data_IF_727539823467
#
_entry.id   IF_727539823467
#
_cell.length_a   1.000
_cell.length_b   1.000
_cell.length_c   1.000
_cell.angle_alpha   90.00
_cell.angle_beta   90.00
_cell.angle_gamma   90.00
#
_symmetry.space_group_name_H-M   'P 1'
#
loop_
_entity.id
_entity.type
_entity.pdbx_description
1 polymer ?
#
# COMPACT_ATOMS: atom_id res chain seq x y z
N UNK A 1 -10.40 11.16 9.79
CA UNK A 1 -10.64 9.72 9.69
C UNK A 1 -10.23 8.91 11.14
N UNK A 2 -11.06 7.50 11.84
CA UNK A 2 -10.98 7.21 12.48
C UNK A 2 -9.52 5.94 12.82
N UNK A 3 -8.75 5.55 13.27
CA UNK A 3 -7.97 4.54 13.76
C UNK A 3 -8.97 3.30 13.11
N UNK A 4 -9.92 2.79 13.88
CA UNK A 4 -10.52 1.67 13.63
C UNK A 4 -10.83 1.74 12.11
N UNK A 5 -11.87 2.78 11.53
CA UNK A 5 -12.11 3.00 10.31
C UNK A 5 -10.77 2.70 9.13
N UNK A 6 -9.66 3.49 9.34
CA UNK A 6 -8.58 3.30 8.43
C UNK A 6 -8.62 1.62 8.75
N UNK A 7 -8.24 1.34 9.74
CA UNK A 7 -8.00 -0.59 10.24
C UNK A 7 -8.90 -1.29 9.92
N UNK A 8 -10.11 -1.24 9.49
CA UNK A 8 -11.08 -1.62 8.57
C UNK A 8 -10.76 -1.75 7.45
N UNK A 9 -11.10 -0.59 6.92
CA UNK A 9 -11.15 -0.39 5.67
C UNK A 9 -9.58 -0.86 4.76
N UNK A 10 -8.04 -1.26 5.41
CA UNK A 10 -6.85 -1.78 5.14
C UNK A 10 -7.28 -3.22 5.17
N UNK A 11 -7.14 -3.59 6.38
CA UNK A 11 -7.83 -5.31 7.00
C UNK A 11 -8.50 -6.27 6.13
N UNK A 12 -10.00 -5.34 5.54
CA UNK A 12 -11.05 -6.18 4.80
C UNK A 12 -10.61 -6.55 3.64
N UNK A 13 -10.10 -5.59 3.11
CA UNK A 13 -9.69 -5.66 1.27
C UNK A 13 -8.40 -7.07 1.58
N UNK A 14 -8.07 -6.83 2.48
CA UNK A 14 -6.17 -7.83 2.06
C UNK A 14 -7.23 -9.14 3.47
N UNK A 15 -7.87 -9.24 4.15
CA UNK A 15 -8.25 -10.81 3.95
C UNK A 15 -9.25 -11.06 3.06
N UNK A 16 -9.70 -10.47 2.70
CA UNK A 16 -10.51 -11.13 1.58
C UNK A 16 -9.98 -11.62 0.15
N UNK A 17 -8.62 -10.66 -0.38
CA UNK A 17 -8.15 -11.15 -0.80
C UNK A 17 -7.25 -12.83 -0.64
N UNK A 18 -6.93 -12.84 0.54
CA UNK A 18 -6.50 -13.55 1.21
C UNK A 18 -7.04 -14.90 1.09
N UNK A 19 -8.64 -14.99 1.36
CA UNK A 19 -9.46 -16.09 1.73
C UNK A 19 -9.82 -16.35 -0.41
N UNK A 20 -9.83 -15.60 -0.49
CA UNK A 20 -10.13 -15.74 -2.18
C UNK A 20 -8.82 -16.73 -2.77
N UNK A 21 -7.75 -16.34 -2.67
CA UNK A 21 -6.81 -17.03 -2.87
C UNK A 21 -6.36 -18.44 -2.38
N UNK A 22 -6.78 -18.26 -1.24
CA UNK A 22 -6.78 -19.81 -0.62
C UNK A 22 -8.07 -20.87 -1.54
N UNK A 23 -8.75 -20.14 -1.65
CA UNK A 23 -10.03 -21.11 -2.07
C UNK A 23 -10.02 -21.28 -3.29
N UNK A 24 -9.05 -20.65 -4.35
CA UNK A 24 -8.62 -20.30 -5.58
C UNK A 24 -7.24 -20.38 -5.98
N UNK A 25 -6.69 -21.08 -5.33
CA UNK A 25 -5.07 -20.80 -5.79
C UNK A 25 -4.80 -21.14 -6.75
N UNK A 26 -5.40 -21.94 -8.02
CA UNK A 26 -4.76 -21.84 -9.13
C UNK A 26 -4.90 -20.28 -10.03
N UNK A 27 -6.00 -20.25 -9.77
CA UNK A 27 -6.54 -18.56 -10.45
C UNK A 27 -6.03 -18.03 -9.94
N UNK A 28 -5.38 -17.83 -8.57
CA UNK A 28 -5.13 -16.17 -7.75
C UNK A 28 -3.29 -16.81 -8.16
N UNK A 29 -2.47 -17.37 -8.08
CA UNK A 29 -1.57 -17.57 -9.06
C UNK A 29 -1.04 -16.81 -10.79
N UNK A 30 -2.01 -17.80 -11.11
CA UNK A 30 -1.99 -16.56 -12.46
C UNK A 30 -2.59 -15.22 -12.48
N UNK A 31 -3.13 -14.64 -11.73
CA UNK A 31 -3.17 -13.20 -11.49
C UNK A 31 -1.92 -12.57 -10.76
N UNK A 32 -1.53 -12.72 -9.61
CA UNK A 32 0.10 -12.70 -9.05
C UNK A 32 1.21 -12.60 -10.33
N UNK A 33 1.04 -13.72 -10.76
CA UNK A 33 1.88 -14.00 -11.77
C UNK A 33 2.30 -12.91 -13.48
N UNK A 34 0.74 -12.16 -13.42
CA UNK A 34 0.51 -11.54 -14.50
C UNK A 34 0.47 -9.80 -14.15
N UNK A 35 0.44 -9.90 -12.63
CA UNK A 35 -0.15 -8.03 -12.21
C UNK A 35 1.22 -7.82 -12.77
N UNK A 36 2.18 -7.74 -12.10
CA UNK A 36 3.65 -6.92 -12.22
C UNK A 36 4.04 -6.55 -13.86
N UNK A 37 3.53 -7.31 -14.82
CA UNK A 37 4.03 -6.82 -16.10
C UNK A 37 2.53 -6.18 -16.80
N UNK A 38 1.47 -5.82 -16.37
CA UNK A 38 -0.28 -5.21 -16.51
C UNK A 38 0.41 -3.71 -16.56
N UNK A 39 0.18 -3.57 -17.83
CA UNK A 39 -0.27 -2.06 -18.01
C UNK A 39 -1.06 -1.37 -17.37
N UNK A 40 -2.60 -2.21 -17.37
CA UNK A 40 -3.23 -1.85 -16.98
C UNK A 40 -3.54 -1.02 -15.56
N UNK A 41 -2.79 -2.44 -15.04
CA UNK A 41 -2.61 -1.98 -13.53
C UNK A 41 -1.85 -0.96 -13.18
N UNK A 42 -0.73 -0.54 -13.87
CA UNK A 42 0.35 0.43 -13.80
C UNK A 42 -0.34 1.38 -13.76
N UNK A 43 -1.24 1.70 -14.92
CA UNK A 43 -1.56 3.05 -15.79
C UNK A 43 -2.63 3.50 -14.21
N UNK A 44 -3.23 2.79 -13.45
CA UNK A 44 -4.28 2.80 -12.54
C UNK A 44 -3.66 3.21 -10.65
N UNK A 45 -2.71 2.05 -10.81
CA UNK A 45 -2.03 2.54 -9.50
C UNK A 45 -1.18 3.86 -9.29
N UNK A 46 -0.22 3.84 -10.48
CA UNK A 46 0.24 4.72 -10.47
C UNK A 46 -0.31 6.59 -10.38
N UNK A 47 -1.47 6.21 -11.59
CA UNK A 47 -2.00 7.63 -11.79
C UNK A 47 -3.11 7.99 -10.44
N UNK A 48 -3.25 6.46 -9.76
CA UNK A 48 -3.88 7.23 -8.39
C UNK A 48 -3.01 7.61 -7.09
N UNK A 49 -1.30 6.84 -7.20
CA UNK A 49 -0.13 7.23 -6.84
C UNK A 49 0.19 8.78 -6.44
N UNK A 50 0.00 9.39 -7.90
CA UNK A 50 0.43 10.54 -8.04
C UNK A 50 -0.53 11.58 -7.84
N UNK A 51 -1.92 11.39 -8.26
CA UNK A 51 -2.73 12.09 -7.67
C UNK A 51 -3.09 12.41 -6.13
N UNK A 52 -2.78 11.56 -5.47
CA UNK A 52 -2.81 11.31 -4.14
C UNK A 52 -1.40 11.86 -3.30
N UNK A 53 -0.67 12.02 -4.33
CA UNK A 53 0.86 12.75 -3.75
C UNK A 53 0.88 14.03 -4.13
N UNK A 54 0.14 14.36 -5.33
CA UNK A 54 -0.17 15.75 -5.46
C UNK A 54 -0.71 16.48 -4.90
N UNK A 55 -2.20 15.62 -4.07
CA UNK A 55 -2.86 16.05 -2.99
C UNK A 55 -2.09 16.19 -1.62
N UNK A 56 -1.34 15.59 -1.14
CA UNK A 56 -0.60 15.39 0.16
C UNK A 56 0.48 16.96 -0.04
N UNK A 57 1.35 17.20 -1.19
CA UNK A 57 1.99 17.89 -1.31
C UNK A 57 1.48 19.06 -1.19
N UNK A 58 0.27 19.63 -1.72
CA UNK A 58 -0.73 21.01 -1.47
C UNK A 58 -1.26 20.81 -0.01
N UNK A 59 -1.78 19.91 0.51
CA UNK A 59 -2.26 20.07 2.10
C UNK A 59 -1.02 20.27 3.37
N UNK A 60 -0.15 19.75 2.46
CA UNK A 60 1.16 20.07 3.74
C UNK A 60 1.71 21.21 3.84
N UNK A 61 1.78 21.94 4.67
CA UNK A 61 2.40 22.75 4.87
C UNK A 61 4.37 23.11 5.27
N UNK A 62 4.55 23.31 4.78
CA UNK A 62 5.88 23.14 4.31
C UNK A 62 6.72 24.79 4.09
N UNK A 63 6.66 25.82 5.58
CA UNK A 63 7.22 26.84 5.07
C UNK A 63 8.45 27.30 4.21
N UNK A 64 9.50 26.43 4.27
CA UNK A 64 10.39 26.49 3.31
C UNK A 64 10.36 26.69 2.24
N UNK A 65 9.69 25.82 1.43
CA UNK A 65 8.95 25.93 0.39
C UNK A 65 7.94 26.27 -0.30
N UNK A 66 7.11 27.28 0.70
CA UNK A 66 5.98 27.99 0.34
C UNK A 66 6.34 28.44 -1.14
N UNK A 67 7.17 29.44 -1.49
CA UNK A 67 7.42 30.09 -2.60
C UNK A 67 7.71 29.24 -4.17
N UNK A 68 8.27 27.47 -4.25
CA UNK A 68 8.59 27.11 -5.11
C UNK A 68 7.48 25.56 -5.05
N UNK A 69 6.54 25.47 -4.01
CA UNK A 69 5.11 24.62 -4.35
C UNK A 69 4.58 24.75 -5.66
N UNK A 70 4.49 26.21 -5.94
CA UNK A 70 3.77 25.68 -7.26
C UNK A 70 4.76 24.97 -8.64
N UNK A 71 5.92 25.17 -8.63
CA UNK A 71 7.12 24.45 -9.34
C UNK A 71 7.21 23.18 -9.06
N UNK A 72 7.26 22.79 -7.71
CA UNK A 72 7.08 21.82 -7.44
C UNK A 72 5.64 20.70 -7.81
N UNK A 73 4.49 21.20 -7.34
CA UNK A 73 3.54 20.10 -7.99
C UNK A 73 3.65 19.86 -9.44
N UNK A 74 3.84 20.88 -10.41
CA UNK A 74 3.80 20.33 -11.75
C UNK A 74 5.64 19.60 -12.42
N UNK A 75 6.14 19.66 -11.59
CA UNK A 75 7.21 18.95 -11.37
C UNK A 75 6.94 17.55 -11.16
N UNK A 76 6.56 17.31 -9.60
CA UNK A 76 5.70 15.83 -9.35
C UNK A 76 4.81 15.37 -10.31
N UNK A 77 3.49 16.25 -10.99
CA UNK A 77 2.90 15.80 -11.87
C UNK A 77 3.28 15.14 -13.37
N UNK A 78 4.48 16.44 -13.61
CA UNK A 78 5.10 16.07 -15.41
C UNK A 78 5.99 14.23 -15.05
N UNK A 79 6.79 13.90 -13.60
CA UNK A 79 7.47 13.08 -13.33
C UNK A 79 6.65 12.13 -13.40
N UNK A 80 4.87 11.50 -13.14
CA UNK A 80 4.24 11.01 -12.48
C UNK A 80 3.68 10.74 -13.79
N UNK A 81 3.16 11.59 -14.77
CA UNK A 81 2.97 11.20 -16.38
C UNK A 81 3.88 10.99 -17.31
N UNK A 82 4.97 11.16 -17.03
CA UNK A 82 6.12 10.98 -17.36
C UNK A 82 6.94 9.95 -17.28
N UNK A 83 6.38 8.92 -16.04
CA UNK A 83 6.82 7.47 -15.67
C UNK A 83 5.46 6.54 -16.54
N UNK A 84 4.12 7.05 -16.90
CA UNK A 84 3.20 6.56 -16.92
C UNK A 84 3.89 5.93 -18.50
N UNK A 85 3.97 6.89 -19.40
CA UNK A 85 4.31 6.77 -20.95
C UNK A 85 5.47 6.20 -21.06
N UNK A 86 6.63 6.39 -20.29
CA UNK A 86 7.89 6.54 -20.81
C UNK A 86 8.42 5.03 -20.17
N UNK A 87 8.30 4.81 -19.15
CA UNK A 87 8.70 3.31 -17.83
C UNK A 87 7.44 2.29 -17.31
N UNK A 88 7.08 1.91 -19.02
CA UNK A 88 6.40 0.91 -18.79
C UNK A 88 6.42 -0.50 -18.57
N UNK A 89 7.77 -0.68 -18.39
CA UNK A 89 8.36 -2.10 -17.73
C UNK A 89 7.93 -1.67 -16.36
N UNK A 90 7.17 -2.67 -15.44
CA UNK A 90 7.28 -2.92 -14.46
C UNK A 90 6.41 -1.68 -13.65
N UNK A 91 5.47 -1.30 -14.68
CA UNK A 91 5.16 0.12 -14.02
C UNK A 91 3.59 -0.10 -12.64
N UNK A 92 3.08 -1.24 -13.12
CA UNK A 92 2.15 -2.18 -11.61
C UNK A 92 3.04 -1.84 -10.37
N UNK A 93 4.15 -2.41 -10.59
CA UNK A 93 4.96 -2.77 -9.24
C UNK A 93 5.31 -1.41 -8.87
N UNK A 94 5.71 -0.30 -9.54
CA UNK A 94 6.25 0.87 -8.94
C UNK A 94 5.09 1.76 -8.79
N UNK A 95 4.08 1.96 -9.40
CA UNK A 95 2.63 2.11 -8.81
C UNK A 95 2.33 2.10 -7.50
N UNK A 96 2.64 0.24 -7.28
CA UNK A 96 2.27 -0.10 -6.20
C UNK A 96 3.52 0.31 -5.13
N UNK A 97 4.37 0.28 -5.33
CA UNK A 97 5.08 0.79 -4.38
C UNK A 97 5.23 2.41 -3.56
N UNK A 98 5.00 3.30 -4.51
CA UNK A 98 4.23 4.88 -4.56
C UNK A 98 2.89 4.31 -3.10
N UNK A 99 2.35 3.88 -4.00
CA UNK A 99 0.86 3.42 -2.98
C UNK A 99 1.25 2.81 -1.82
N UNK A 100 2.03 2.48 -1.64
CA UNK A 100 2.30 1.75 -0.16
C UNK A 100 2.92 2.51 1.00
N UNK A 101 3.49 3.76 0.27
CA UNK A 101 4.36 4.53 0.81
C UNK A 101 3.12 5.78 1.44
N UNK A 102 2.48 6.16 0.57
CA UNK A 102 1.34 6.80 0.62
C UNK A 102 0.40 6.47 1.65
N UNK A 103 -0.33 5.24 1.75
CA UNK A 103 -0.82 4.47 2.37
C UNK A 103 -0.48 4.29 3.90
N UNK A 104 0.84 3.87 4.02
CA UNK A 104 2.23 4.03 5.46
C UNK A 104 2.02 5.27 6.18
N UNK A 105 2.16 6.62 5.04
CA UNK A 105 1.87 7.98 5.79
C UNK A 105 0.79 7.60 6.69
N UNK A 106 -0.54 7.91 5.80
CA UNK A 106 -1.95 8.10 6.05
C UNK A 106 -1.78 6.99 7.35
N UNK A 107 -1.55 5.71 7.80
CA UNK A 107 -1.61 4.62 8.62
C UNK A 107 -0.66 5.26 9.64
N UNK A 108 0.55 6.41 10.01
CA UNK A 108 1.02 6.46 10.72
C UNK A 108 0.44 7.94 11.46
N UNK A 109 0.05 8.82 10.71
CA UNK A 109 -0.76 10.54 10.69
C UNK A 109 -2.10 9.55 11.87
N UNK A 110 -2.74 9.08 11.19
CA UNK A 110 -3.90 8.44 12.07
C UNK A 110 -3.59 8.25 13.44
N UNK A 111 -2.86 7.33 13.46
CA UNK A 111 -2.20 6.53 14.92
C UNK A 111 -1.68 7.78 15.46
N UNK A 112 -1.31 8.44 15.15
CA UNK A 112 -0.40 9.20 15.86
C UNK A 112 -1.42 9.87 17.13
N UNK A 113 -2.36 10.08 17.08
CA UNK A 113 -3.51 10.85 17.95
C UNK A 113 -3.84 9.78 18.99
N UNK A 114 -3.80 8.87 18.72
CA UNK A 114 -5.15 7.85 19.42
C UNK A 114 -4.05 7.36 20.59
N UNK A 115 -4.38 7.23 21.66
CA UNK A 115 -3.94 7.09 23.11
C UNK A 115 -3.90 5.45 23.50
N UNK A 116 -3.57 4.67 22.68
CA UNK A 116 -3.71 3.11 23.05
C UNK A 116 -2.24 2.75 22.24
N UNK A 117 -1.31 2.00 23.09
CA UNK A 117 -0.70 0.89 23.02
C UNK A 117 -0.52 0.14 22.13
N UNK A 118 -2.00 -0.33 21.51
CA UNK A 118 -2.29 -0.88 20.58
C UNK A 118 -1.92 -0.40 18.96
N UNK A 119 -1.67 0.93 18.84
CA UNK A 119 -1.99 1.81 17.63
C UNK A 119 -0.30 1.13 17.06
N UNK A 120 0.21 0.82 18.00
CA UNK A 120 2.26 0.17 17.40
C UNK A 120 1.92 -0.93 16.28
N UNK A 121 1.03 -1.72 16.70
CA UNK A 121 0.77 -2.71 15.39
C UNK A 121 0.38 -2.05 13.99
N UNK A 122 -0.03 -0.77 14.11
CA UNK A 122 -0.77 -0.31 13.04
C UNK A 122 0.93 0.77 12.44
N UNK A 123 1.62 1.32 13.38
CA UNK A 123 2.77 1.98 13.42
C UNK A 123 3.90 0.92 12.55
N UNK A 124 3.84 -0.03 13.17
CA UNK A 124 4.83 -1.08 12.33
C UNK A 124 4.52 -1.99 11.44
N UNK A 125 3.18 -2.07 10.56
CA UNK A 125 2.89 -2.27 9.69
C UNK A 125 3.45 -1.52 8.47
N UNK A 126 2.68 0.02 8.93
CA UNK A 126 3.17 1.34 8.55
C UNK A 126 4.41 1.19 7.72
N UNK A 127 5.77 0.72 8.85
CA UNK A 127 6.78 1.06 8.59
C UNK A 127 7.72 0.05 7.93
N UNK A 128 7.05 -1.30 7.91
CA UNK A 128 7.12 -2.33 7.02
C UNK A 128 6.58 -1.42 5.57
N UNK A 129 5.88 -1.52 5.02
CA UNK A 129 5.56 -1.00 3.94
C UNK A 129 6.06 0.08 3.75
N UNK A 130 6.90 0.97 4.61
CA UNK A 130 7.82 2.19 4.13
C UNK A 130 9.37 1.62 3.61
N UNK A 131 9.65 0.45 4.39
CA UNK A 131 10.58 0.00 4.00
C UNK A 131 10.77 -0.85 2.34
N UNK A 132 9.39 -1.67 2.16
CA UNK A 132 9.07 -2.46 1.28
C UNK A 132 9.00 -1.04 -0.01
N UNK A 133 8.16 -0.34 0.09
CA UNK A 133 7.97 0.81 -0.69
C UNK A 133 9.20 1.30 -0.96
N UNK A 134 10.04 1.61 -0.49
CA UNK A 134 11.13 2.45 -0.76
C UNK A 134 12.21 1.39 -2.10
N UNK A 135 12.31 -0.30 -1.00
CA UNK A 135 13.12 -0.98 -1.98
C UNK A 135 12.57 -1.23 -3.06
N UNK A 136 11.03 -1.55 -3.48
CA UNK A 136 10.60 -1.76 -4.77
C UNK A 136 10.29 -0.49 -5.78
N UNK A 137 10.07 0.78 -5.05
CA UNK A 137 10.89 1.63 -6.07
C UNK A 137 12.11 1.71 -6.71
N UNK A 138 12.98 1.58 -5.92
CA UNK A 138 14.23 1.59 -6.56
C UNK A 138 14.39 0.10 -7.93
N UNK A 139 13.88 -0.86 -6.96
CA UNK A 139 14.17 -2.38 -7.42
C UNK A 139 12.99 -2.95 -7.49
N UNK A 140 11.96 -2.61 -8.85
CA UNK A 140 10.83 -3.33 -8.84
C UNK A 140 10.43 -4.59 -9.38
N UNK A 141 11.60 -5.17 -9.85
CA UNK A 141 11.75 -6.52 -10.14
C UNK A 141 11.85 -7.26 -8.87
N UNK A 142 12.02 -7.36 -7.78
CA UNK A 142 12.41 -7.64 -6.91
C UNK A 142 10.65 -7.95 -6.42
N UNK A 143 9.78 -7.10 -6.81
CA UNK A 143 8.09 -7.27 -5.97
C UNK A 143 7.69 -8.75 -7.24
N UNK A 144 8.19 -8.63 -8.67
CA UNK A 144 7.97 -9.49 -9.71
C UNK A 144 8.08 -10.76 -9.20
N UNK A 145 10.10 -10.95 -8.85
CA UNK A 145 10.84 -12.29 -8.55
C UNK A 145 9.94 -12.96 -7.25
N UNK A 146 9.43 -11.72 -6.22
CA UNK A 146 8.87 -12.43 -5.11
C UNK A 146 7.32 -12.85 -5.18
N UNK A 147 6.41 -12.68 -6.48
CA UNK A 147 5.27 -13.30 -6.23
C UNK A 147 5.09 -13.83 -7.45
N UNK A 148 6.98 -14.81 -8.03
CA UNK A 148 6.76 -15.43 -8.90
C UNK A 148 7.14 -16.90 -8.05
N UNK A 149 8.24 -16.12 -7.40
CA UNK A 149 8.81 -17.17 -5.82
C UNK A 149 7.41 -17.81 -4.75
N UNK A 150 6.83 -16.90 -4.70
CA UNK A 150 5.45 -17.36 -4.04
C UNK A 150 4.78 -18.25 -4.65
N UNK A 151 3.93 -17.91 -6.39
CA UNK A 151 3.34 -18.81 -6.98
C UNK A 151 3.85 -20.47 -7.55
N UNK A 152 5.15 -20.36 -7.57
CA UNK A 152 6.10 -21.89 -7.81
C UNK A 152 5.63 -22.32 -7.04
N UNK A 153 4.89 -22.20 -5.52
CA UNK A 153 4.86 -23.41 -5.08
C UNK A 153 3.82 -23.00 -4.15
N UNK A 154 2.34 -24.41 -4.06
CA UNK A 154 1.15 -24.22 -3.57
C UNK A 154 1.28 -23.66 -2.17
N UNK A 155 2.40 -24.43 -1.07
CA UNK A 155 2.74 -24.41 0.20
C UNK A 155 3.02 -23.08 0.66
N UNK A 156 3.90 -22.74 -0.18
CA UNK A 156 4.80 -20.78 -0.09
C UNK A 156 3.44 -19.78 0.13
N UNK A 157 2.78 -20.18 -1.35
CA UNK A 157 1.35 -19.01 -1.54
C UNK A 157 0.38 -19.04 -0.74
N UNK A 158 0.07 -20.32 0.02
CA UNK A 158 -1.01 -20.99 1.22
C UNK A 158 -0.19 -20.29 2.10
N UNK A 159 0.57 -20.48 2.77
CA UNK A 159 1.45 -19.80 4.01
C UNK A 159 1.56 -18.54 4.06
N UNK A 160 1.97 -17.57 2.34
CA UNK A 160 1.79 -16.34 2.95
C UNK A 160 0.04 -16.06 2.76
N UNK A 161 -0.90 -16.56 2.42
CA UNK A 161 -2.16 -16.15 2.70
C UNK A 161 -2.24 -16.55 3.57
N UNK A 162 -2.20 -17.26 4.57
CA UNK A 162 -2.73 -17.76 6.21
C UNK A 162 -1.94 -16.48 6.78
N UNK A 163 -0.82 -15.76 6.55
CA UNK A 163 -0.14 -15.05 7.26
C UNK A 163 -1.12 -13.81 7.26
N UNK A 164 -1.02 -13.80 6.23
CA UNK A 164 -2.04 -11.98 5.74
C UNK A 164 -2.96 -12.29 5.91
N UNK A 165 -4.04 -13.44 6.31
CA UNK A 165 -5.47 -13.71 6.49
C UNK A 165 -5.15 -13.17 8.10
N UNK A 166 -4.10 -13.85 9.12
CA UNK A 166 -4.12 -14.06 10.72
C UNK A 166 -3.69 -12.74 10.66
N UNK A 167 -2.62 -11.79 10.41
CA UNK A 167 -2.70 -10.82 10.63
C UNK A 167 -3.33 -9.63 10.13
N UNK A 168 -4.05 -9.98 9.11
CA UNK A 168 -5.31 -8.96 8.69
C UNK A 168 -6.64 -9.25 10.02
N UNK A 169 -6.83 -10.50 10.51
CA UNK A 169 -8.00 -10.94 11.75
C UNK A 169 -7.63 -9.85 12.74
N UNK A 170 -6.58 -10.15 12.90
CA UNK A 170 -5.28 -9.78 14.69
C UNK A 170 -5.95 -8.28 14.44
N UNK A 171 -5.49 -7.36 13.16
CA UNK A 171 -6.00 -6.13 13.11
C UNK A 171 -7.34 -5.73 12.93
N UNK A 172 -7.98 -6.45 12.59
CA UNK A 172 -9.78 -6.27 12.84
C UNK A 172 -10.36 -6.45 14.16
N UNK A 173 -9.67 -7.16 14.85
CA UNK A 173 -9.98 -7.57 16.51
C UNK A 173 -9.68 -6.36 17.26
N UNK A 174 -8.43 -5.76 16.83
CA UNK A 174 -8.27 -3.90 17.31
C UNK A 174 -8.57 -3.09 17.04
N UNK A 175 -9.51 -3.05 15.66
CA UNK A 175 -9.91 -2.40 15.37
C UNK A 175 -11.63 -2.30 15.87
N UNK A 176 -12.29 -3.27 16.32
CA UNK A 176 -13.67 -3.77 16.76
C UNK A 176 -13.55 -3.18 18.42
N UNK A 177 -11.97 -3.58 18.83
CA UNK A 177 -11.88 -3.74 20.46
C UNK A 177 -11.56 -2.73 21.21
N UNK A 178 -10.18 -2.26 21.36
CA UNK A 178 -9.82 -1.31 21.34
C UNK A 178 -9.31 -0.02 20.30
N UNK A 179 -9.49 0.24 19.39
CA UNK A 179 -9.44 1.32 18.46
C UNK A 179 -10.82 1.90 18.18
N UNK A 180 -12.01 1.62 19.20
CA UNK A 180 -13.10 1.72 19.51
C UNK A 180 -12.70 2.47 20.65
N UNK A 181 -12.19 3.63 20.64
CA UNK A 181 -12.43 4.81 21.65
C UNK A 181 -13.74 5.58 21.91
N UNK A 182 -15.04 5.26 22.74
CA UNK A 182 -16.58 5.96 23.06
C UNK A 182 -16.12 7.23 22.93
N UNK A 183 -17.10 7.81 21.44
CA UNK A 183 -17.30 9.35 21.58
C UNK A 183 -17.28 9.95 22.99
N UNK A 184 -16.64 10.75 23.34
CA UNK A 184 -16.57 12.06 24.75
C UNK A 184 -17.54 12.87 23.85
#
# INVERSE_FOLDING_TARGET
>A
MSLSLLSILLATPIALLALYGLIRSEEFKGHLTAFPRSNSWGYLLMGISTVWFLYLVKIEDISDFESYKRFMMFGFAGIGIGTTFFVRDLLAARGAAVLMLLVAKLMVDTARWVDTDARLAIVVWAYVMVIAGMWFTISPWRLRDLLFWLAKSDRRLKGALCLLLTWSGFILVLAFSLYRTPSA
#
